data_IF_186387190966
#
_entry.id   IF_186387190966
#
_cell.length_a   1.000
_cell.length_b   1.000
_cell.length_c   1.000
_cell.angle_alpha   90.00
_cell.angle_beta   90.00
_cell.angle_gamma   90.00
#
_symmetry.space_group_name_H-M   'P 1'
#
loop_
_entity.id
_entity.type
_entity.pdbx_description
1 polymer ?
#
# COMPACT_ATOMS: atom_id res chain seq x y z
N UNK A 1 3.12 3.58 -34.55
CA UNK A 1 3.22 3.43 -33.49
C UNK A 1 4.02 2.17 -32.86
N UNK A 2 5.00 2.12 -32.60
CA UNK A 2 6.32 0.94 -32.50
C UNK A 2 6.17 0.37 -31.26
N UNK A 3 6.04 -1.07 -30.95
CA UNK A 3 6.19 -1.64 -29.75
C UNK A 3 6.88 -0.97 -28.84
N UNK A 4 8.19 -0.46 -28.90
CA UNK A 4 9.12 0.60 -28.01
C UNK A 4 8.48 1.24 -27.06
N UNK A 5 7.42 2.34 -27.57
CA UNK A 5 6.79 3.65 -26.96
C UNK A 5 5.94 2.84 -25.68
N UNK A 6 5.22 1.39 -25.88
CA UNK A 6 4.18 0.97 -25.02
C UNK A 6 4.97 0.07 -23.92
N UNK A 7 6.41 -0.05 -24.53
CA UNK A 7 7.25 -1.14 -23.41
C UNK A 7 7.95 -0.03 -22.14
N UNK A 8 7.51 1.18 -22.95
CA UNK A 8 8.46 2.03 -21.75
C UNK A 8 7.48 3.12 -21.07
N UNK A 9 6.33 2.90 -21.66
CA UNK A 9 5.43 3.42 -21.00
C UNK A 9 4.99 2.89 -19.81
N UNK A 10 4.85 1.38 -20.07
CA UNK A 10 4.45 -0.33 -19.06
C UNK A 10 5.66 0.40 -17.98
N UNK A 11 7.12 0.11 -18.48
CA UNK A 11 8.08 0.59 -17.87
C UNK A 11 8.11 1.95 -16.50
N UNK A 12 7.21 3.27 -17.12
CA UNK A 12 7.20 4.01 -16.50
C UNK A 12 6.13 4.01 -15.27
N UNK A 13 5.04 3.59 -15.98
CA UNK A 13 3.82 3.26 -14.63
C UNK A 13 4.35 2.30 -14.36
N UNK A 14 4.72 1.16 -14.56
CA UNK A 14 5.70 0.51 -13.07
C UNK A 14 6.82 0.74 -12.29
N UNK A 15 7.58 1.51 -12.44
CA UNK A 15 8.73 2.55 -11.74
C UNK A 15 7.59 3.87 -11.36
N UNK A 16 6.78 4.45 -11.20
CA UNK A 16 5.99 5.27 -10.93
C UNK A 16 5.27 4.26 -9.50
N UNK A 17 4.68 3.28 -10.15
CA UNK A 17 3.69 3.00 -9.14
C UNK A 17 4.62 2.04 -8.40
N UNK A 18 5.96 1.43 -8.48
CA UNK A 18 6.41 1.29 -7.43
C UNK A 18 6.99 2.44 -6.21
N UNK A 19 7.25 3.41 -6.86
CA UNK A 19 7.62 4.51 -6.33
C UNK A 19 6.74 5.11 -5.21
N UNK A 20 5.73 4.96 -5.99
CA UNK A 20 3.95 5.35 -4.75
C UNK A 20 3.84 4.37 -3.96
N UNK A 21 3.78 2.76 -4.76
CA UNK A 21 3.87 1.79 -3.37
C UNK A 21 4.75 1.66 -2.15
N UNK A 22 6.15 1.68 -2.50
CA UNK A 22 7.06 1.96 -1.36
C UNK A 22 6.92 3.28 -0.43
N UNK A 23 6.19 4.35 -0.76
CA UNK A 23 6.06 5.88 -0.12
C UNK A 23 4.73 4.87 0.81
N UNK A 24 3.88 4.11 0.82
CA UNK A 24 2.10 3.91 1.12
C UNK A 24 2.81 3.04 2.37
N UNK A 25 3.76 1.60 1.82
CA UNK A 25 5.05 1.04 2.64
C UNK A 25 4.88 1.76 3.88
N UNK A 26 5.97 3.00 3.78
CA UNK A 26 6.64 3.52 4.71
C UNK A 26 5.89 4.70 5.39
N UNK A 27 4.34 5.09 4.91
CA UNK A 27 3.24 5.12 6.01
C UNK A 27 3.20 4.08 6.72
N UNK A 28 2.58 3.06 6.46
CA UNK A 28 2.18 2.02 7.11
C UNK A 28 3.20 1.68 8.47
N UNK A 29 4.20 1.58 7.66
CA UNK A 29 5.50 1.29 8.72
C UNK A 29 5.10 1.93 10.12
N UNK A 30 5.54 3.07 9.69
CA UNK A 30 5.49 4.55 10.49
C UNK A 30 4.33 4.37 11.88
N UNK A 31 3.29 3.97 11.59
CA UNK A 31 2.03 4.25 11.96
C UNK A 31 1.88 2.86 12.73
N UNK A 32 2.21 1.95 12.00
CA UNK A 32 2.11 0.63 12.42
C UNK A 32 3.00 -0.13 13.27
N UNK A 33 4.60 0.48 13.27
CA UNK A 33 5.93 -0.43 13.34
C UNK A 33 5.75 -2.02 12.70
N UNK A 34 5.53 -1.64 11.90
CA UNK A 34 5.82 -2.93 11.34
C UNK A 34 6.75 -2.76 10.51
N UNK A 35 7.65 -4.20 10.13
CA UNK A 35 8.87 -4.34 8.88
C UNK A 35 8.13 -3.82 7.58
N UNK A 36 9.12 -3.85 6.34
CA UNK A 36 9.06 -3.68 5.26
C UNK A 36 7.88 -4.43 4.57
N UNK A 37 7.97 -6.03 4.80
CA UNK A 37 7.38 -7.30 4.54
C UNK A 37 6.09 -7.50 4.53
N UNK A 38 5.72 -6.87 6.27
CA UNK A 38 4.49 -6.30 6.61
C UNK A 38 3.20 -5.43 6.07
N UNK A 39 4.33 -4.21 5.93
CA UNK A 39 4.03 -3.23 4.99
C UNK A 39 3.13 -3.47 3.96
N UNK A 40 4.17 -3.98 3.29
CA UNK A 40 3.45 -4.60 1.89
C UNK A 40 2.43 -5.40 1.53
N UNK A 41 2.57 -6.38 2.57
CA UNK A 41 1.73 -7.44 2.76
C UNK A 41 -0.03 -7.01 3.00
N UNK A 42 0.18 -5.61 4.12
CA UNK A 42 -0.73 -5.03 4.39
C UNK A 42 -1.77 -4.34 3.40
N UNK A 43 -0.65 -3.57 2.98
CA UNK A 43 -1.35 -2.51 1.76
C UNK A 43 -1.59 -3.36 0.57
N UNK A 44 -1.23 -5.02 0.09
CA UNK A 44 -1.91 -6.04 -0.64
C UNK A 44 -2.79 -6.51 -0.46
N UNK A 45 -2.92 -7.04 0.94
CA UNK A 45 -4.45 -7.41 1.41
C UNK A 45 -5.24 -6.16 1.50
N UNK A 46 -5.26 -4.85 1.34
CA UNK A 46 -6.25 -3.69 1.38
C UNK A 46 -6.81 -3.99 0.11
N UNK A 47 -5.64 -3.68 -0.68
CA UNK A 47 -6.20 -4.05 -2.28
C UNK A 47 -6.84 -5.10 -2.57
N UNK A 48 -6.63 -6.20 -2.51
CA UNK A 48 -7.96 -7.52 -2.54
C UNK A 48 -9.13 -7.29 -1.74
N UNK A 49 -9.03 -6.93 -0.43
CA UNK A 49 -10.13 -7.13 0.24
C UNK A 49 -11.07 -5.94 -0.19
N UNK A 50 -10.66 -4.74 -0.42
CA UNK A 50 -11.62 -3.74 -1.27
C UNK A 50 -11.98 -3.81 -2.89
N UNK A 51 -11.58 -4.87 -3.33
CA UNK A 51 -11.04 -5.23 -5.04
C UNK A 51 -10.66 -3.66 -5.54
N UNK A 52 -9.92 -2.70 -5.24
CA UNK A 52 -9.85 -1.28 -5.32
C UNK A 52 -7.83 -1.55 -5.65
N UNK A 53 -7.72 -1.27 -7.08
CA UNK A 53 -6.31 -1.32 -7.60
C UNK A 53 -4.90 -0.59 -6.66
N UNK A 54 -3.69 -1.66 -6.45
CA UNK A 54 -2.80 -1.59 -4.94
C UNK A 54 -2.10 0.20 -5.56
N UNK A 55 -2.13 0.53 -6.98
CA UNK A 55 -1.53 1.99 -7.15
C UNK A 55 -2.60 3.15 -6.05
N UNK A 56 -3.40 2.91 -6.55
CA UNK A 56 -4.86 3.69 -5.88
C UNK A 56 -5.13 3.66 -4.12
N UNK A 57 -4.48 2.31 -3.59
CA UNK A 57 -4.56 2.13 -2.36
C UNK A 57 -3.28 2.95 -2.48
N UNK A 58 -2.23 2.74 -2.62
CA UNK A 58 -0.76 3.26 -2.37
C UNK A 58 -1.32 5.03 -2.45
N UNK A 59 -1.67 5.58 -3.28
CA UNK A 59 -2.05 7.28 -3.77
C UNK A 59 -2.67 6.98 -2.27
N UNK A 60 -3.86 6.90 -1.89
CA UNK A 60 -4.83 6.87 -0.79
C UNK A 60 -4.28 6.95 0.28
N UNK A 61 -3.19 6.17 0.73
CA UNK A 61 -2.43 6.11 1.84
C UNK A 61 -1.43 7.30 2.08
N UNK A 62 -1.05 7.50 0.99
CA UNK A 62 0.04 8.63 1.15
C UNK A 62 -0.47 10.00 0.81
N UNK A 63 -1.55 10.13 0.40
CA UNK A 63 -2.45 11.58 0.72
C UNK A 63 -2.83 11.09 2.26
N UNK A 64 -3.69 10.34 2.61
CA UNK A 64 -3.94 10.18 4.09
C UNK A 64 -2.85 10.88 4.70
N UNK A 65 -1.62 10.33 4.66
CA UNK A 65 -0.04 11.19 5.24
C UNK A 65 -0.21 12.31 5.60
N UNK A 66 -0.60 13.02 4.61
CA UNK A 66 -1.05 14.65 4.23
C UNK A 66 -2.03 15.49 4.79
N UNK A 67 -3.21 14.29 4.57
CA UNK A 67 -4.25 15.22 5.23
C UNK A 67 -5.15 14.39 6.29
N UNK A 68 -4.63 13.26 6.56
CA UNK A 68 -5.35 12.91 8.18
C UNK A 68 -6.25 12.30 7.51
N UNK A 69 -6.78 12.67 6.64
CA UNK A 69 -8.33 11.48 5.81
C UNK A 69 -7.96 10.46 4.85
N UNK A 70 -8.90 9.21 5.34
CA UNK A 70 -8.68 8.20 4.54
C UNK A 70 -9.87 7.80 4.50
N UNK A 71 -10.66 7.05 3.26
CA UNK A 71 -11.98 6.61 3.27
C UNK A 71 -12.07 5.23 4.01
N UNK A 72 -13.48 5.71 4.33
CA UNK A 72 -13.32 4.27 5.46
C UNK A 72 -13.73 3.24 5.51
N UNK A 73 -13.41 2.55 3.89
CA UNK A 73 -13.17 1.19 3.82
C UNK A 73 -12.25 0.82 3.60
N UNK A 74 -11.15 1.25 3.20
CA UNK A 74 -9.55 1.42 3.07
C UNK A 74 -9.21 1.75 4.72
N UNK A 75 -10.03 2.37 5.61
CA UNK A 75 -9.42 2.48 6.98
C UNK A 75 -9.77 1.33 7.91
N UNK A 76 -10.86 0.89 7.50
CA UNK A 76 -11.34 -0.09 8.47
C UNK A 76 -10.52 -1.50 7.74
N UNK A 77 -10.06 -1.62 6.49
CA UNK A 77 -9.23 -2.74 5.96
C UNK A 77 -8.29 -2.31 6.91
N UNK A 78 -7.39 -1.35 7.16
CA UNK A 78 -5.62 -1.16 7.34
C UNK A 78 -5.60 -1.41 9.20
N UNK A 79 -6.49 -0.59 9.57
CA UNK A 79 -7.18 -1.09 11.10
C UNK A 79 -7.15 -2.24 11.51
N UNK A 80 -7.82 -3.58 10.13
CA UNK A 80 -7.89 -4.53 10.71
C UNK A 80 -6.62 -5.64 10.29
N UNK A 81 -5.90 -4.84 9.56
CA UNK A 81 -4.74 -5.84 8.90
C UNK A 81 -3.55 -4.90 10.10
N UNK A 82 -3.36 -3.97 11.03
CA UNK A 82 -2.77 -3.54 11.55
C UNK A 82 -2.52 -4.59 13.25
N UNK A 83 -3.77 -4.53 13.13
CA UNK A 83 -4.35 -5.54 14.90
C UNK A 83 -4.22 -6.90 14.43
N UNK A 84 -3.87 -7.82 12.86
CA UNK A 84 -4.03 -8.69 12.83
C UNK A 84 -2.19 -8.93 13.19
N UNK A 85 -0.80 -8.06 12.74
CA UNK A 85 0.04 -7.75 12.71
C UNK A 85 0.49 -7.90 14.18
N UNK A 86 -0.08 -6.85 14.93
CA UNK A 86 -0.27 -6.53 16.43
C UNK A 86 -0.64 -7.48 17.45
N UNK A 87 -0.92 -8.17 17.13
CA UNK A 87 -0.88 -9.82 17.48
C UNK A 87 -0.23 -10.73 17.08
N UNK A 88 0.76 -10.84 17.47
CA UNK A 88 1.96 -11.98 17.32
C UNK A 88 1.98 -12.76 18.51
N UNK A 89 0.99 -13.75 18.62
CA UNK A 89 1.31 -15.17 19.00
C UNK A 89 2.32 -15.99 18.87
N UNK A 90 3.32 -15.95 19.44
CA UNK A 90 4.40 -16.88 19.14
C UNK A 90 5.81 -16.88 18.62
N UNK A 91 7.18 -16.64 19.04
CA UNK A 91 7.81 -17.28 18.93
C UNK A 91 9.05 -16.95 17.54
N UNK A 92 9.89 -16.11 17.79
CA UNK A 92 11.11 -16.13 17.10
C UNK A 92 11.95 -16.66 18.51
#
# INVERSE_FOLDING_TARGET
MTRLEGENLQLKQAVRSHAVVDQAIGVVLAVGQLTPDEGWDAVRAISQNTNIKLRHVAELIVDWARTGELPSEIRGELERQLRLEAMPGDGR
#
